data_IF_647561130217
#
_entry.id   IF_647561130217
#
_cell.length_a   1.000
_cell.length_b   1.000
_cell.length_c   1.000
_cell.angle_alpha   90.00
_cell.angle_beta   90.00
_cell.angle_gamma   90.00
#
_symmetry.space_group_name_H-M   'P 1'
#
loop_
_entity.id
_entity.type
_entity.pdbx_description
1 polymer ?
#
# COMPACT_ATOMS: atom_id res chain seq x y z
N UNK A 1 -8.24 -11.55 6.34
CA UNK A 1 -7.27 -10.04 7.42
C UNK A 1 -8.42 -8.72 6.63
N UNK A 2 -9.04 -8.25 8.08
CA UNK A 2 -9.74 -6.85 7.40
C UNK A 2 -8.71 -5.64 7.35
N UNK A 3 -8.76 -5.37 5.95
CA UNK A 3 -7.46 -4.41 5.38
C UNK A 3 -8.07 -3.22 5.37
N UNK A 4 -9.18 -2.79 5.67
CA UNK A 4 -9.85 -1.32 5.43
C UNK A 4 -10.23 -0.88 7.35
N UNK A 5 -9.64 -1.91 8.10
CA UNK A 5 -9.09 -1.64 9.97
C UNK A 5 -8.10 -1.09 10.14
N UNK A 6 -7.20 -1.23 9.10
CA UNK A 6 -5.45 -0.90 9.09
C UNK A 6 -5.27 0.70 8.58
N UNK A 7 -4.52 1.21 9.54
CA UNK A 7 -4.09 2.24 8.91
C UNK A 7 -2.89 2.10 8.23
N UNK A 8 -2.41 3.33 7.17
CA UNK A 8 -1.78 3.84 5.83
C UNK A 8 -0.33 3.45 6.24
N UNK A 9 -0.11 3.20 7.52
CA UNK A 9 1.15 2.84 8.28
C UNK A 9 1.45 0.72 8.01
N UNK A 10 0.47 0.27 8.75
CA UNK A 10 0.29 -0.64 8.50
C UNK A 10 -0.08 -1.48 7.47
N UNK A 11 -0.85 -0.79 6.76
CA UNK A 11 -1.10 -1.16 4.67
C UNK A 11 0.62 -1.63 4.39
N UNK A 12 0.98 -0.34 4.37
CA UNK A 12 2.50 -0.20 3.82
C UNK A 12 3.49 -1.25 4.50
N UNK A 13 3.55 -1.78 5.56
CA UNK A 13 4.26 -2.59 6.59
C UNK A 13 3.72 -4.01 6.22
N UNK A 14 2.40 -3.99 5.36
CA UNK A 14 2.31 -5.20 4.24
C UNK A 14 2.70 -5.52 3.09
N UNK A 15 2.91 -4.28 2.69
CA UNK A 15 3.84 -3.70 1.46
C UNK A 15 5.18 -3.96 1.29
N UNK A 16 5.43 -3.44 1.98
CA UNK A 16 7.39 -2.73 1.88
C UNK A 16 7.86 -3.76 2.72
N UNK A 17 9.39 -4.24 2.39
CA UNK A 17 9.81 -5.37 2.98
C UNK A 17 10.53 -4.45 4.41
N UNK A 18 11.05 -4.87 5.47
CA UNK A 18 11.29 -3.90 6.52
C UNK A 18 12.93 -3.21 6.23
N UNK A 19 13.43 -3.98 6.16
CA UNK A 19 14.84 -3.18 5.42
C UNK A 19 14.13 -1.84 5.11
N UNK A 20 13.07 -1.70 4.53
CA UNK A 20 12.99 0.18 3.73
C UNK A 20 12.35 1.02 4.96
N UNK A 21 12.21 0.27 6.30
CA UNK A 21 11.45 0.86 7.11
C UNK A 21 13.00 1.73 8.34
N UNK A 22 12.54 2.90 8.28
CA UNK A 22 13.31 3.86 9.03
C UNK A 22 12.69 3.91 10.77
N UNK A 23 13.94 3.68 11.70
CA UNK A 23 13.47 3.99 13.03
C UNK A 23 11.69 3.39 13.44
N UNK A 24 11.95 2.16 13.41
CA UNK A 24 10.68 1.48 13.31
C UNK A 24 10.26 1.69 14.50
N UNK A 25 11.44 1.11 15.67
CA UNK A 25 11.71 1.19 17.32
C UNK A 25 10.84 2.09 18.10
N UNK A 26 11.15 3.81 17.26
CA UNK A 26 10.55 5.14 17.88
C UNK A 26 9.37 5.51 17.53
N UNK A 27 8.62 4.79 15.96
CA UNK A 27 7.75 5.00 15.64
C UNK A 27 6.16 4.24 16.00
N UNK A 28 4.92 5.09 16.34
CA UNK A 28 3.94 4.39 16.91
C UNK A 28 3.26 3.84 15.85
N UNK A 29 2.56 2.72 15.42
CA UNK A 29 1.80 1.81 14.94
C UNK A 29 1.36 2.18 13.71
N UNK A 30 1.07 3.13 13.70
CA UNK A 30 0.22 4.03 12.67
C UNK A 30 1.30 5.18 11.89
N UNK A 31 1.73 5.36 11.96
CA UNK A 31 3.51 5.54 11.66
C UNK A 31 4.30 5.03 11.02
N UNK A 32 5.06 5.85 9.68
CA UNK A 32 6.31 5.26 9.23
C UNK A 32 6.65 5.71 8.66
N UNK A 33 8.25 6.16 8.60
CA UNK A 33 9.33 6.20 8.02
C UNK A 33 9.93 5.59 6.97
N UNK A 34 9.88 5.69 5.59
CA UNK A 34 10.54 4.89 4.53
C UNK A 34 11.59 5.47 4.24
N UNK A 35 12.49 4.39 3.70
CA UNK A 35 13.64 5.26 2.20
C UNK A 35 13.38 4.08 1.35
N UNK A 36 12.90 4.36 0.42
CA UNK A 36 12.20 4.06 -0.62
C UNK A 36 13.05 4.43 -2.19
N UNK A 37 13.12 3.74 -3.27
CA UNK A 37 13.70 4.54 -4.72
C UNK A 37 14.42 5.80 -4.36
N UNK A 38 15.37 5.49 -3.52
CA UNK A 38 16.20 7.30 -3.48
C UNK A 38 15.06 8.52 -2.95
N UNK A 39 14.00 8.16 -2.40
CA UNK A 39 13.35 8.80 -1.69
C UNK A 39 13.03 8.37 -0.31
N UNK A 40 12.43 9.49 0.68
CA UNK A 40 12.01 9.34 2.21
C UNK A 40 10.80 9.92 1.74
N UNK A 41 10.14 8.47 2.53
CA UNK A 41 8.53 9.10 2.54
C UNK A 41 7.90 8.44 3.95
N UNK A 42 6.85 9.44 4.25
CA UNK A 42 6.28 9.89 5.99
C UNK A 42 4.91 9.81 5.83
N UNK A 43 4.76 8.33 6.33
CA UNK A 43 3.12 8.36 6.81
C UNK A 43 2.79 9.00 8.04
N UNK A 44 1.52 9.26 8.41
CA UNK A 44 1.49 10.08 9.46
C UNK A 44 0.43 9.56 9.91
N UNK A 45 0.07 9.36 11.62
CA UNK A 45 -1.00 8.90 11.90
C UNK A 45 -2.52 9.09 11.42
N UNK A 46 -2.68 10.33 11.11
CA UNK A 46 -4.09 10.53 10.67
C UNK A 46 -4.16 9.85 8.71
N UNK A 47 -3.31 9.27 8.14
CA UNK A 47 -2.83 8.45 6.79
C UNK A 47 -2.21 9.36 5.48
N UNK A 48 -2.01 10.78 6.01
CA UNK A 48 -1.23 11.58 5.39
C UNK A 48 -0.24 11.17 5.22
N UNK A 49 0.10 11.15 3.45
CA UNK A 49 1.76 10.74 3.03
C UNK A 49 2.44 11.83 2.26
N UNK A 50 3.34 11.72 2.63
CA UNK A 50 4.49 13.01 2.31
C UNK A 50 5.74 12.36 1.77
N UNK A 51 6.17 12.56 0.51
CA UNK A 51 7.41 12.46 0.60
C UNK A 51 8.66 13.27 -0.24
N UNK A 52 9.97 13.06 -0.15
CA UNK A 52 10.79 13.84 -0.10
C UNK A 52 11.69 13.09 -1.03
N UNK A 53 13.02 14.01 -1.76
CA UNK A 53 14.19 13.13 -2.37
C UNK A 53 14.86 12.87 -0.94
N UNK A 54 15.61 11.94 -0.86
CA UNK A 54 16.44 11.51 0.12
C UNK A 54 18.26 12.24 -0.02
N UNK A 55 18.36 12.56 0.81
CA UNK A 55 19.61 13.55 0.51
C UNK A 55 20.39 12.34 0.01
N UNK A 56 21.90 12.90 -0.41
CA UNK A 56 22.55 11.25 -1.04
C UNK A 56 24.27 11.83 -0.18
N UNK A 57 23.60 13.14 0.29
CA UNK A 57 24.83 13.96 0.84
C UNK A 57 25.51 13.41 2.22
N UNK A 58 24.23 13.18 3.00
CA UNK A 58 23.84 13.00 4.52
C UNK A 58 23.67 11.18 4.69
N UNK A 59 24.03 11.03 5.98
CA UNK A 59 23.40 9.77 6.37
C UNK A 59 22.32 9.84 7.09
N UNK A 60 20.83 8.79 7.21
CA UNK A 60 20.24 8.91 7.79
C UNK A 60 19.86 8.18 8.88
N UNK A 61 20.46 8.73 10.00
CA UNK A 61 20.96 8.22 11.47
C UNK A 61 20.31 8.14 12.74
N UNK A 62 19.14 9.73 12.28
CA UNK A 62 18.21 9.55 13.58
C UNK A 62 16.83 9.73 12.93
N UNK A 63 15.86 10.00 13.54
CA UNK A 63 14.55 10.75 13.07
C UNK A 63 14.68 12.07 12.71
N UNK A 64 15.69 12.75 13.55
CA UNK A 64 15.31 14.19 13.09
C UNK A 64 16.41 14.14 11.95
N UNK A 65 16.84 13.80 11.36
CA UNK A 65 18.04 13.57 10.17
C UNK A 65 16.66 13.56 8.83
N UNK A 66 15.80 12.96 9.39
CA UNK A 66 14.79 12.12 8.36
C UNK A 66 14.11 13.90 8.48
N UNK A 67 13.42 14.29 9.63
CA UNK A 67 12.84 15.66 9.87
C UNK A 67 13.55 16.88 8.80
N UNK A 68 14.63 16.96 9.18
CA UNK A 68 15.10 17.87 8.76
C UNK A 68 15.24 17.88 6.86
N UNK A 69 15.44 16.37 6.45
CA UNK A 69 15.49 16.25 4.75
C UNK A 69 13.90 16.54 4.52
N UNK A 70 13.25 16.03 5.28
CA UNK A 70 11.71 17.24 4.78
C UNK A 70 11.43 18.50 4.56
N UNK A 71 12.16 19.10 5.75
CA UNK A 71 11.97 20.49 5.79
C UNK A 71 13.01 20.94 4.46
N UNK A 72 13.91 20.71 4.25
CA UNK A 72 15.26 21.32 3.47
C UNK A 72 15.14 20.44 2.15
N UNK A 73 14.30 19.61 2.01
CA UNK A 73 14.80 18.52 0.51
C UNK A 73 14.05 19.23 -0.49
N UNK A 74 14.42 18.67 -1.78
CA UNK A 74 13.71 18.99 -3.08
C UNK A 74 12.68 17.59 -3.40
N UNK A 75 12.04 18.04 -3.95
CA UNK A 75 11.09 17.22 -4.65
C UNK A 75 9.97 16.58 -3.64
N UNK A 76 9.65 17.70 -2.72
CA UNK A 76 8.64 17.71 -1.72
C UNK A 76 7.22 17.46 -2.33
N UNK A 77 6.70 16.30 -2.10
CA UNK A 77 5.31 15.94 -2.42
C UNK A 77 4.47 15.60 -1.29
N UNK A 78 3.60 16.81 -0.92
CA UNK A 78 2.53 16.18 -0.13
C UNK A 78 1.23 15.63 -0.75
N UNK A 79 0.90 14.41 -0.68
CA UNK A 79 -0.29 14.23 -1.55
C UNK A 79 -1.45 14.47 -1.71
N UNK A 80 -2.05 14.97 -0.13
CA UNK A 80 -3.55 15.48 0.44
C UNK A 80 -3.55 16.82 -0.31
N UNK A 81 -2.38 17.73 -0.23
CA UNK A 81 -2.35 19.06 -0.87
C UNK A 81 -2.91 19.24 -2.46
N UNK A 82 -2.38 17.30 -3.45
CA UNK A 82 -2.50 17.35 -4.62
C UNK A 82 -3.94 16.80 -4.44
N UNK A 83 -4.76 16.61 -3.21
CA UNK A 83 -6.15 15.55 -3.57
C UNK A 83 -6.17 14.38 -4.00
N UNK A 84 -4.72 13.97 -3.90
CA UNK A 84 -4.78 12.44 -3.94
C UNK A 84 -4.88 11.53 -2.72
N UNK A 85 -6.14 11.04 -2.29
CA UNK A 85 -5.84 9.95 -1.15
C UNK A 85 -6.11 8.58 -1.00
N UNK A 86 -6.22 7.85 -2.52
CA UNK A 86 -5.93 6.70 -3.10
C UNK A 86 -4.60 5.97 -3.14
N UNK A 87 -4.31 5.16 -2.52
CA UNK A 87 -3.15 4.74 -2.14
C UNK A 87 -2.65 3.50 -3.19
N UNK A 88 -3.54 3.62 -4.08
CA UNK A 88 -3.21 3.09 -5.15
C UNK A 88 -2.16 3.81 -6.32
N UNK A 89 -3.08 5.21 -6.20
CA UNK A 89 -2.11 5.83 -7.14
C UNK A 89 -0.80 6.64 -6.57
N UNK A 90 -1.21 6.96 -5.20
CA UNK A 90 0.37 7.20 -4.29
C UNK A 90 1.31 6.26 -4.66
N UNK A 91 1.17 4.76 -4.39
CA UNK A 91 2.04 3.77 -4.87
C UNK A 91 2.77 3.17 -6.10
N UNK A 92 1.48 3.97 -7.18
CA UNK A 92 2.35 3.98 -8.44
C UNK A 92 3.00 5.33 -8.38
N UNK A 93 2.85 6.31 -8.08
CA UNK A 93 3.71 7.53 -7.96
C UNK A 93 5.17 7.41 -7.34
N UNK A 94 5.02 6.81 -6.24
CA UNK A 94 6.36 5.84 -5.77
C UNK A 94 7.05 4.88 -6.49
N UNK A 95 6.58 4.54 -7.60
CA UNK A 95 6.82 3.69 -8.15
C UNK A 95 7.19 2.36 -7.70
N UNK A 96 6.47 2.15 -6.80
CA UNK A 96 5.79 0.68 -6.32
C UNK A 96 6.15 -0.33 -6.75
N UNK A 97 7.57 -1.53 -6.30
CA UNK A 97 7.25 -3.16 -7.23
C UNK A 97 7.35 -4.16 -6.60
N UNK A 98 6.57 -4.79 -6.96
CA UNK A 98 5.79 -6.17 -5.94
C UNK A 98 6.02 -7.06 -6.50
N UNK A 99 6.98 -8.18 -6.09
CA UNK A 99 6.97 -9.72 -6.79
C UNK A 99 6.15 -10.46 -6.42
N UNK A 100 5.40 -10.82 -7.75
CA UNK A 100 4.12 -11.82 -7.75
C UNK A 100 4.33 -13.16 -7.08
N UNK A 101 5.41 -13.17 -7.25
CA UNK A 101 6.43 -14.58 -7.27
C UNK A 101 7.49 -15.30 -8.35
N UNK A 102 8.79 -15.91 -8.07
CA UNK A 102 9.24 -16.14 -9.29
C UNK A 102 8.74 -16.95 -10.37
N UNK A 103 9.15 -17.49 -11.25
CA UNK A 103 8.84 -18.52 -12.40
C UNK A 103 8.11 -20.30 -11.81
N UNK A 104 8.64 -20.56 -10.46
CA UNK A 104 8.51 -21.48 -10.28
C UNK A 104 7.04 -21.82 -8.69
N UNK A 105 6.95 -20.32 -8.51
CA UNK A 105 6.20 -20.26 -7.61
C UNK A 105 5.48 -20.57 -7.52
N UNK A 106 4.86 -21.70 -6.56
CA UNK A 106 3.63 -22.38 -5.88
C UNK A 106 3.47 -22.14 -4.68
N UNK A 107 2.94 -21.47 -4.11
CA UNK A 107 2.77 -21.03 -2.61
C UNK A 107 1.82 -22.21 -2.10
N UNK A 108 0.74 -22.24 -2.86
CA UNK A 108 -0.49 -23.26 -2.21
C UNK A 108 -1.49 -22.55 -2.08
N UNK A 109 -1.45 -21.38 -1.89
CA UNK A 109 -1.84 -20.12 -1.27
C UNK A 109 -2.70 -19.42 -2.43
N UNK A 110 -4.04 -19.35 -2.50
CA UNK A 110 -4.56 -18.57 -3.03
C UNK A 110 -5.18 -17.35 -2.46
N UNK A 111 -5.45 -16.14 -2.98
CA UNK A 111 -5.79 -14.57 -2.16
C UNK A 111 -7.54 -14.66 -2.68
N UNK A 112 -8.57 -14.33 -1.48
CA UNK A 112 -9.56 -14.05 -2.26
C UNK A 112 -9.32 -12.38 -2.27
N UNK A 113 -9.82 -11.28 -2.35
CA UNK A 113 -9.43 -10.12 -1.99
C UNK A 113 -11.12 -9.14 -2.34
N UNK A 114 -11.37 -8.93 -1.38
CA UNK A 114 -12.92 -8.24 -1.87
C UNK A 114 -12.62 -6.70 -1.37
N UNK A 115 -13.50 -6.25 -1.95
CA UNK A 115 -13.25 -4.77 -2.57
C UNK A 115 -14.90 -3.92 -2.67
N UNK A 116 -14.66 -3.14 -1.23
CA UNK A 116 -16.63 -2.22 -1.02
C UNK A 116 -16.44 -1.05 -1.24
N UNK A 117 -17.39 -0.41 -1.53
CA UNK A 117 -17.18 0.98 -1.38
C UNK A 117 -17.17 1.78 0.21
N UNK A 118 -16.63 2.67 0.53
CA UNK A 118 -16.05 3.04 1.93
C UNK A 118 -17.32 3.02 2.67
N UNK A 119 -18.22 4.11 2.15
CA UNK A 119 -19.46 4.28 2.72
C UNK A 119 -20.83 2.95 3.05
N UNK A 120 -20.20 2.18 2.43
CA UNK A 120 -20.91 0.52 2.54
C UNK A 120 -20.45 -0.40 2.61
N UNK A 121 -19.56 -0.22 4.22
CA UNK A 121 -18.81 -1.78 4.67
C UNK A 121 -19.74 -2.96 4.25
N UNK A 122 -19.48 -4.06 3.58
CA UNK A 122 -20.14 -5.43 3.10
C UNK A 122 -20.75 -5.93 2.23
N UNK A 123 -20.98 -4.28 1.20
CA UNK A 123 -21.69 -4.48 0.13
C UNK A 123 -20.57 -4.45 -0.71
N UNK A 124 -19.65 -5.87 -0.84
CA UNK A 124 -18.53 -5.32 -2.29
C UNK A 124 -19.10 -5.24 -3.29
N UNK A 125 -18.36 -4.42 -4.17
CA UNK A 125 -18.27 -4.13 -5.27
C UNK A 125 -17.74 -5.25 -6.41
N UNK A 126 -16.62 -5.52 -5.53
CA UNK A 126 -15.67 -6.81 -6.49
C UNK A 126 -15.14 -7.85 -5.53
N UNK A 127 -14.85 -8.90 -6.23
CA UNK A 127 -14.52 -9.72 -5.37
C UNK A 127 -12.89 -10.23 -6.34
N UNK A 128 -11.59 -10.11 -6.34
CA UNK A 128 -10.15 -10.67 -7.06
C UNK A 128 -10.08 -12.07 -6.51
N UNK A 129 -9.82 -12.97 -7.21
CA UNK A 129 -9.05 -13.97 -7.21
C UNK A 129 -7.65 -14.86 -7.52
N UNK A 130 -6.53 -14.01 -6.83
CA UNK A 130 -5.51 -14.49 -7.16
C UNK A 130 -4.76 -15.67 -6.54
N UNK A 131 -3.96 -16.60 -7.51
CA UNK A 131 -3.53 -17.85 -7.03
C UNK A 131 -1.84 -17.36 -7.35
N UNK A 132 -1.21 -18.47 -6.08
CA UNK A 132 0.23 -18.55 -6.54
C UNK A 132 0.97 -17.00 -6.29
N UNK A 133 0.16 -16.05 -5.79
CA UNK A 133 0.82 -15.17 -5.32
C UNK A 133 1.38 -14.43 -4.01
N UNK A 134 1.93 -13.76 -3.79
CA UNK A 134 2.89 -13.36 -2.54
C UNK A 134 1.39 -12.17 -1.41
N UNK A 135 1.60 -12.67 -0.62
CA UNK A 135 0.47 -11.40 0.16
C UNK A 135 0.55 -10.05 -0.26
N UNK A 136 1.88 -9.41 -0.09
CA UNK A 136 2.48 -7.93 -0.63
C UNK A 136 1.65 -7.83 -2.14
N UNK A 137 1.87 -8.63 -3.02
CA UNK A 137 1.14 -8.26 -4.28
C UNK A 137 -0.54 -8.37 -4.25
N UNK A 138 -1.15 -9.52 -3.59
CA UNK A 138 -2.77 -9.94 -3.51
C UNK A 138 -2.96 -8.36 -2.94
N UNK A 139 -2.50 -7.61 -2.23
CA UNK A 139 -2.63 -6.17 -1.43
C UNK A 139 -2.63 -5.20 -2.27
N UNK A 140 -1.36 -4.94 -2.71
CA UNK A 140 -1.24 -4.11 -4.04
C UNK A 140 -2.25 -4.15 -4.95
N UNK A 141 -2.36 -5.30 -5.95
CA UNK A 141 -3.36 -5.45 -6.84
C UNK A 141 -5.12 -4.94 -6.35
N UNK A 142 -5.44 -5.37 -4.90
CA UNK A 142 -6.36 -5.12 -4.24
C UNK A 142 -6.42 -3.54 -4.89
N UNK A 143 -5.43 -2.91 -4.27
CA UNK A 143 -5.68 -1.44 -4.33
C UNK A 143 -5.33 -0.72 -5.34
N UNK A 144 -5.16 -1.41 -6.55
CA UNK A 144 -5.01 -0.97 -7.73
C UNK A 144 -6.45 -0.88 -8.75
N UNK A 145 -7.02 -1.86 -7.97
CA UNK A 145 -8.01 -1.85 -7.93
C UNK A 145 -9.47 -1.47 -7.65
N UNK A 146 -9.25 -0.97 -6.32
CA UNK A 146 -9.85 0.32 -5.89
C UNK A 146 -10.03 1.47 -6.91
N UNK A 147 -8.73 1.71 -7.06
CA UNK A 147 -8.42 3.17 -7.36
C UNK A 147 -8.75 3.18 -8.76
N UNK A 148 -8.84 2.10 -9.65
CA UNK A 148 -10.16 1.86 -10.91
C UNK A 148 -11.38 2.10 -11.18
N UNK A 149 -12.00 1.58 -9.83
CA UNK A 149 -13.20 1.97 -9.78
C UNK A 149 -13.52 3.12 -9.34
N UNK A 150 -12.56 3.81 -8.14
CA UNK A 150 -12.65 5.23 -8.03
C UNK A 150 -12.62 6.16 -9.35
N UNK A 151 -11.79 6.14 -9.96
CA UNK A 151 -11.65 6.34 -11.43
C UNK A 151 -12.83 6.34 -12.37
N UNK A 152 -13.21 4.95 -12.54
CA UNK A 152 -14.97 4.66 -13.39
C UNK A 152 -15.92 4.67 -12.54
N UNK A 153 -16.35 5.84 -11.03
CA UNK A 153 -17.69 6.05 -10.85
C UNK A 153 -17.20 7.53 -10.89
N UNK A 154 -16.20 7.91 -11.86
CA UNK A 154 -16.40 9.58 -11.86
C UNK A 154 -15.13 10.04 -10.58
N UNK A 155 -15.05 9.14 -9.93
CA UNK A 155 -14.15 9.96 -8.22
C UNK A 155 -15.12 10.18 -7.73
N UNK A 156 -16.72 9.79 -7.81
CA UNK A 156 -17.58 9.76 -6.83
C UNK A 156 -17.71 8.94 -5.64
N UNK A 157 -17.43 7.81 -6.00
CA UNK A 157 -17.73 6.49 -4.94
C UNK A 157 -16.04 6.09 -4.45
N UNK A 158 -15.31 6.24 -3.22
CA UNK A 158 -14.23 5.87 -2.78
C UNK A 158 -14.21 4.45 -2.46
N UNK A 159 -13.74 4.03 -2.74
CA UNK A 159 -13.56 2.26 -2.72
C UNK A 159 -12.35 1.50 -1.73
N UNK A 160 -12.06 1.05 -1.02
CA UNK A 160 -11.52 0.27 -0.38
C UNK A 160 -11.22 -1.49 -0.35
N UNK A 161 -9.98 -1.98 -0.15
CA UNK A 161 -9.70 -3.04 -0.11
C UNK A 161 -10.22 -3.62 1.39
N UNK A 162 -12.08 -4.04 1.50
CA UNK A 162 -12.38 -4.28 2.54
C UNK A 162 -11.27 -5.92 3.65
N UNK A 163 -11.37 -6.66 2.36
CA UNK A 163 -10.74 -7.96 3.18
C UNK A 163 -9.92 -8.84 2.09
N UNK A 164 -8.43 -9.22 2.84
CA UNK A 164 -8.08 -10.14 2.24
C UNK A 164 -7.53 -11.59 2.69
N UNK A 165 -8.54 -12.17 1.98
CA UNK A 165 -8.87 -14.09 2.92
C UNK A 165 -7.69 -15.00 1.95
N UNK A 166 -6.41 -15.47 2.84
CA UNK A 166 -5.79 -16.37 2.49
C UNK A 166 -6.54 -17.78 1.84
N UNK A 167 -6.47 -18.59 0.99
CA UNK A 167 -7.21 -20.00 0.69
C UNK A 167 -6.29 -21.07 0.22
N UNK A 168 -6.05 -22.20 0.28
CA UNK A 168 -5.79 -23.00 -0.75
C UNK A 168 -6.11 -22.55 -2.39
N UNK A 169 -4.65 -22.06 -3.08
CA UNK A 169 -4.77 -22.75 -4.40
C UNK A 169 -5.39 -23.14 -5.09
N UNK A 170 -6.07 -24.50 -5.05
CA UNK A 170 -7.03 -25.47 -5.22
C UNK A 170 -8.63 -24.89 -5.59
N UNK A 171 -8.86 -24.53 -4.09
CA UNK A 171 -10.10 -23.78 -3.73
C UNK A 171 -10.77 -22.70 -4.70
N UNK A 172 -9.72 -22.11 -5.16
CA UNK A 172 -9.75 -20.67 -6.35
C UNK A 172 -10.27 -21.80 -7.58
N UNK A 173 -9.75 -22.90 -7.96
CA UNK A 173 -10.54 -23.94 -9.06
C UNK A 173 -11.79 -24.04 -9.11
N UNK A 174 -12.28 -23.13 -9.28
CA UNK A 174 -14.04 -23.04 -10.15
C UNK A 174 -14.12 -22.26 -12.08
N UNK A 175 -14.35 -23.17 -12.58
CA UNK A 175 -14.25 -22.89 -13.74
C UNK A 175 -14.74 -21.92 -14.82
N UNK A 176 -14.10 -21.31 -15.64
CA UNK A 176 -14.95 -20.31 -16.25
C UNK A 176 -16.32 -20.14 -17.03
N UNK A 177 -17.05 -19.67 -16.82
CA UNK A 177 -18.38 -19.71 -17.29
C UNK A 177 -18.46 -19.14 -18.14
#
# INVERSE_FOLDING_TARGET
MEVEALSVAQIFRLLFPAQHFLFADRLQSDEAVLSYRGRLVFVYPDGAVVRVEKPTNRPMRTLEDAWYALFEGKGLRDYDDLGMFDLGEILQDLGYVVLAGGRDFRSGTGYLIRIAPRNRPGDYAEVLRLRDVTLPYAIYHGLLRASQLYRMSGREVEYVVAEVEPLPAESLAVPVS
#
